data_IF_632806504295
#
_entry.id   IF_632806504295
#
_cell.length_a   1.000
_cell.length_b   1.000
_cell.length_c   1.000
_cell.angle_alpha   90.00
_cell.angle_beta   90.00
_cell.angle_gamma   90.00
#
_symmetry.space_group_name_H-M   'P 1'
#
loop_
_entity.id
_entity.type
_entity.pdbx_description
1 polymer ?
#
# COMPACT_ATOMS: atom_id res chain seq x y z
N UNK A 1 -57.44 31.51 -9.86
CA UNK A 1 -57.48 29.77 -9.84
C UNK A 1 -55.90 29.10 -10.69
N UNK A 2 -55.94 28.16 -10.66
CA UNK A 2 -54.90 27.06 -10.74
C UNK A 2 -53.81 27.02 -9.15
N UNK A 3 -53.94 26.54 -8.42
CA UNK A 3 -54.14 25.62 -8.58
C UNK A 3 -52.80 23.93 -9.23
N UNK A 4 -51.97 23.83 -8.22
CA UNK A 4 -51.02 22.48 -7.61
C UNK A 4 -49.66 22.90 -7.16
N UNK A 5 -50.52 22.92 -5.39
CA UNK A 5 -49.38 22.78 -4.55
C UNK A 5 -49.05 21.14 -3.88
N UNK A 6 -48.17 20.13 -4.07
CA UNK A 6 -48.10 19.18 -3.48
C UNK A 6 -46.68 18.45 -4.10
N UNK A 7 -45.49 18.11 -3.35
CA UNK A 7 -44.49 17.15 -2.94
C UNK A 7 -43.67 17.70 -2.22
N UNK A 8 -42.39 17.20 -1.69
CA UNK A 8 -42.98 15.83 -0.82
C UNK A 8 -41.74 16.22 0.52
N UNK A 9 -42.27 16.50 1.53
CA UNK A 9 -41.29 16.47 2.64
C UNK A 9 -40.85 14.65 2.99
N UNK A 10 -40.04 14.21 3.12
CA UNK A 10 -38.87 13.27 3.59
C UNK A 10 -37.69 12.90 3.94
N UNK A 11 -37.05 13.13 5.18
CA UNK A 11 -36.25 12.15 5.74
C UNK A 11 -34.72 13.07 5.40
N UNK A 12 -34.48 13.81 6.62
CA UNK A 12 -33.90 13.06 8.36
C UNK A 12 -32.46 12.45 7.73
N UNK A 13 -31.72 13.19 8.35
CA UNK A 13 -30.18 12.77 8.97
C UNK A 13 -29.04 11.87 7.85
N UNK A 14 -28.12 12.39 7.64
CA UNK A 14 -27.43 11.56 7.48
C UNK A 14 -25.95 12.25 8.83
N UNK A 15 -25.90 11.36 9.51
CA UNK A 15 -24.92 11.50 10.84
C UNK A 15 -23.47 11.48 10.52
N UNK A 16 -22.72 11.59 11.65
CA UNK A 16 -21.00 11.70 11.87
C UNK A 16 -20.50 10.15 11.44
N UNK A 17 -19.65 10.10 10.82
CA UNK A 17 -18.62 9.00 10.96
C UNK A 17 -17.40 9.41 10.36
N UNK A 18 -16.84 10.28 10.18
CA UNK A 18 -14.97 10.52 10.76
C UNK A 18 -14.85 9.27 11.07
N UNK A 19 -14.04 8.14 10.13
CA UNK A 19 -13.06 7.69 9.80
C UNK A 19 -12.57 6.59 11.06
N UNK A 20 -13.10 5.52 11.62
CA UNK A 20 -12.49 4.36 11.81
C UNK A 20 -12.11 3.80 10.58
N UNK A 21 -10.73 4.24 10.77
CA UNK A 21 -10.11 3.30 9.58
C UNK A 21 -9.94 1.72 10.24
N UNK A 22 -10.69 1.19 9.75
CA UNK A 22 -10.39 -0.40 10.52
C UNK A 22 -9.37 -1.21 10.15
N UNK A 23 -8.20 -0.76 10.99
CA UNK A 23 -6.68 -1.53 10.30
C UNK A 23 -7.65 -3.08 10.20
N UNK A 24 -7.73 -3.52 8.75
CA UNK A 24 -7.72 -5.27 8.32
C UNK A 24 -6.24 -5.12 8.02
N UNK A 25 -5.82 -5.83 8.56
CA UNK A 25 -4.27 -6.55 7.90
C UNK A 25 -4.66 -7.03 6.71
N UNK A 26 -3.54 -6.45 5.66
CA UNK A 26 -3.36 -6.28 4.39
C UNK A 26 -2.74 -7.66 4.18
N UNK A 27 -3.96 -8.77 3.71
CA UNK A 27 -3.32 -9.86 3.07
C UNK A 27 -1.77 -9.73 2.28
N UNK A 28 -0.79 -9.74 2.68
CA UNK A 28 0.26 -10.12 2.27
C UNK A 28 0.63 -10.78 1.50
N UNK A 29 0.09 -10.00 -0.13
CA UNK A 29 0.08 -10.62 -1.22
C UNK A 29 1.94 -10.65 -1.50
N UNK A 30 2.68 -11.84 -1.80
CA UNK A 30 3.98 -12.17 -1.98
C UNK A 30 3.83 -11.39 -3.12
N UNK A 31 5.46 -10.16 -3.54
CA UNK A 31 5.75 -9.32 -4.77
C UNK A 31 6.32 -10.99 -5.60
N UNK A 32 5.85 -11.08 -6.83
CA UNK A 32 5.82 -11.97 -7.86
C UNK A 32 7.81 -11.34 -8.37
N UNK A 33 8.55 -12.04 -8.19
CA UNK A 33 9.76 -12.13 -9.26
C UNK A 33 9.78 -11.78 -9.91
N UNK A 34 10.22 -10.93 -10.52
CA UNK A 34 10.19 -10.91 -12.59
C UNK A 34 11.38 -10.35 -12.88
N UNK A 35 12.19 -10.43 -14.04
CA UNK A 35 13.06 -9.43 -14.65
C UNK A 35 12.61 -8.79 -15.68
N UNK A 36 12.76 -7.09 -16.19
CA UNK A 36 12.00 -6.42 -16.92
C UNK A 36 12.99 -5.76 -17.90
N UNK A 37 13.04 -4.79 -18.74
CA UNK A 37 13.69 -4.62 -19.33
C UNK A 37 13.81 -2.77 -18.83
N UNK A 38 12.29 -2.27 -18.61
CA UNK A 38 12.08 -1.15 -18.42
C UNK A 38 12.74 -0.69 -16.77
N UNK A 39 13.45 -0.09 -16.95
CA UNK A 39 14.22 0.59 -15.39
C UNK A 39 12.81 1.23 -14.53
N UNK A 40 12.52 0.84 -13.19
CA UNK A 40 12.04 1.22 -12.09
C UNK A 40 12.19 2.60 -12.12
N UNK A 41 11.12 3.68 -11.30
CA UNK A 41 11.55 5.00 -11.36
C UNK A 41 12.16 5.06 -10.02
N UNK A 42 12.34 6.13 -9.99
CA UNK A 42 13.29 6.47 -8.52
C UNK A 42 12.50 6.15 -7.30
N UNK A 43 13.02 5.58 -6.49
CA UNK A 43 12.33 4.79 -4.71
C UNK A 43 11.76 6.47 -4.70
N UNK A 44 10.64 5.86 -4.10
CA UNK A 44 9.93 7.63 -3.47
C UNK A 44 10.20 7.67 -2.07
N UNK A 45 10.45 9.01 -1.97
CA UNK A 45 10.78 9.21 -0.49
C UNK A 45 9.75 9.08 0.42
N UNK A 46 8.75 8.33 1.38
CA UNK A 46 7.66 8.64 2.09
C UNK A 46 8.52 8.80 3.52
N UNK A 47 7.71 9.65 4.34
CA UNK A 47 8.05 10.02 5.55
C UNK A 47 7.14 9.05 5.65
N UNK A 48 8.06 7.72 7.07
CA UNK A 48 8.05 7.44 7.52
C UNK A 48 6.89 7.27 8.47
N UNK A 49 5.72 6.54 9.04
CA UNK A 49 4.76 7.01 10.24
C UNK A 49 5.25 6.80 11.47
N UNK A 50 4.93 7.09 12.43
CA UNK A 50 5.33 6.98 13.85
C UNK A 50 5.62 5.79 14.37
N UNK A 51 6.83 5.42 15.19
CA UNK A 51 7.06 4.06 15.52
C UNK A 51 5.54 3.00 16.28
N UNK A 52 5.44 2.22 15.92
CA UNK A 52 4.39 1.29 16.63
C UNK A 52 5.13 -0.35 17.46
N UNK A 53 4.82 0.23 18.86
CA UNK A 53 5.43 -1.10 19.10
C UNK A 53 5.29 -2.43 19.16
N UNK A 54 6.10 -3.19 18.88
CA UNK A 54 5.86 -4.53 17.76
C UNK A 54 5.55 -4.97 16.88
N UNK A 55 5.59 -3.84 15.92
CA UNK A 55 5.55 -3.71 14.23
C UNK A 55 6.83 -3.21 13.70
N UNK A 56 6.86 -3.78 12.10
CA UNK A 56 8.16 -3.05 11.54
C UNK A 56 7.31 -2.29 10.53
N UNK A 57 8.33 -1.28 9.75
CA UNK A 57 7.26 -0.36 8.61
C UNK A 57 8.26 -1.50 7.56
N UNK A 58 7.23 -1.70 6.97
CA UNK A 58 7.74 -2.24 5.49
C UNK A 58 7.33 -1.40 4.78
N UNK A 59 8.49 -0.38 3.95
CA UNK A 59 8.29 0.63 2.70
C UNK A 59 7.74 0.12 1.46
N UNK A 60 6.80 0.93 0.97
CA UNK A 60 6.42 1.04 -0.25
C UNK A 60 7.89 0.73 -1.16
N UNK A 61 7.48 0.10 -2.76
CA UNK A 61 7.89 -0.35 -3.22
C UNK A 61 7.29 -0.42 -4.93
N UNK A 62 8.08 -0.46 -5.91
CA UNK A 62 7.45 -0.34 -7.02
C UNK A 62 7.16 -1.71 -7.42
N UNK A 63 5.94 -2.00 -8.11
CA UNK A 63 5.81 -3.51 -8.34
C UNK A 63 5.24 -3.27 -9.85
N UNK A 64 6.01 -4.63 -10.91
CA UNK A 64 5.66 -4.99 -11.90
C UNK A 64 4.04 -5.40 -12.12
N UNK A 65 3.13 -4.50 -13.19
CA UNK A 65 2.21 -5.14 -13.52
C UNK A 65 1.24 -4.34 -14.62
N UNK A 66 1.07 -5.03 -15.53
CA UNK A 66 0.18 -4.77 -16.75
C UNK A 66 1.59 -4.10 -17.34
N UNK A 67 2.63 -4.39 -17.64
CA UNK A 67 3.85 -3.88 -18.34
C UNK A 67 4.10 -2.12 -17.78
N UNK A 68 4.04 -2.00 -16.39
CA UNK A 68 3.92 -1.00 -15.55
C UNK A 68 4.74 -0.63 -14.52
N UNK A 69 5.09 0.07 -14.07
CA UNK A 69 5.78 0.23 -12.57
C UNK A 69 4.67 0.88 -11.78
N UNK A 70 3.85 -0.14 -10.70
CA UNK A 70 2.94 0.56 -9.91
C UNK A 70 3.23 0.75 -8.09
N UNK A 71 3.27 2.08 -7.86
CA UNK A 71 4.01 2.12 -6.65
C UNK A 71 2.70 1.13 -5.77
N UNK A 72 3.19 0.37 -4.77
CA UNK A 72 2.83 0.08 -3.83
C UNK A 72 2.96 0.57 -2.08
N UNK A 73 1.73 1.38 -1.38
CA UNK A 73 1.99 1.98 -0.25
C UNK A 73 2.70 1.24 1.13
N UNK A 74 3.46 1.62 1.59
CA UNK A 74 3.88 1.08 2.73
C UNK A 74 2.84 0.24 3.71
N UNK A 75 3.31 -0.76 4.82
CA UNK A 75 2.64 -1.11 5.83
C UNK A 75 3.36 -1.68 6.80
N UNK A 76 2.29 -1.59 7.70
CA UNK A 76 3.01 -1.95 9.24
C UNK A 76 2.64 -3.62 8.87
N UNK A 77 3.87 -4.76 9.84
CA UNK A 77 3.93 -5.95 9.75
C UNK A 77 4.42 -5.98 11.40
N UNK A 78 4.00 -7.34 11.78
CA UNK A 78 3.94 -7.60 13.26
C UNK A 78 5.90 -7.93 13.03
N UNK A 79 6.38 -7.41 14.11
CA UNK A 79 7.83 -7.81 14.53
C UNK A 79 8.34 -9.27 14.73
N UNK A 80 9.03 -10.08 14.03
CA UNK A 80 9.57 -10.75 14.39
C UNK A 80 10.57 -11.13 15.53
N UNK A 81 10.75 -11.51 16.41
CA UNK A 81 11.74 -11.01 17.39
C UNK A 81 13.28 -12.11 16.69
N UNK A 82 14.03 -11.16 17.00
CA UNK A 82 15.36 -11.94 16.28
C UNK A 82 15.89 -12.01 15.16
N UNK A 83 14.87 -11.09 13.79
CA UNK A 83 14.83 -10.81 12.62
C UNK A 83 14.67 -9.96 12.43
N UNK A 84 15.69 -8.90 11.31
CA UNK A 84 15.37 -7.69 10.33
C UNK A 84 14.35 -7.94 9.11
N UNK A 85 14.08 -7.03 8.99
CA UNK A 85 13.00 -6.84 7.83
C UNK A 85 14.10 -6.02 6.60
N UNK A 86 14.46 -6.88 5.37
CA UNK A 86 14.85 -6.45 4.47
C UNK A 86 14.06 -6.00 3.17
N UNK A 87 14.23 -4.29 3.01
CA UNK A 87 13.05 -3.84 1.89
C UNK A 87 12.94 -4.68 0.60
N UNK A 88 12.24 -5.03 -0.14
CA UNK A 88 12.45 -5.25 -1.06
C UNK A 88 13.15 -3.94 -2.17
N UNK A 89 13.16 -4.48 -3.45
CA UNK A 89 14.28 -4.14 -4.25
C UNK A 89 14.69 -4.08 -5.40
N UNK A 90 14.99 -3.23 -6.36
CA UNK A 90 14.97 -3.72 -8.08
C UNK A 90 16.41 -3.57 -8.26
N UNK A 91 17.11 -4.87 -8.40
CA UNK A 91 18.66 -4.64 -9.09
C UNK A 91 18.95 -5.05 -9.94
N UNK A 92 19.88 -3.75 -10.74
CA UNK A 92 20.13 -3.65 -11.82
C UNK A 92 20.60 -5.03 -12.67
N UNK A 93 20.87 -6.48 -13.13
CA UNK A 93 21.39 -7.64 -13.88
C UNK A 93 20.97 -7.71 -15.63
N UNK A 94 22.60 -6.78 -16.08
CA UNK A 94 23.19 -6.80 -17.34
C UNK A 94 21.80 -5.78 -18.15
N UNK A 95 20.84 -6.47 -19.06
CA UNK A 95 19.89 -5.51 -19.55
C UNK A 95 18.27 -5.51 -19.04
N UNK A 96 18.47 -6.36 -17.64
CA UNK A 96 17.51 -6.33 -16.97
C UNK A 96 17.42 -6.10 -15.48
N UNK A 97 16.50 -5.47 -15.12
CA UNK A 97 16.06 -5.36 -13.58
C UNK A 97 15.04 -6.09 -12.97
N UNK A 98 16.07 -6.83 -11.78
CA UNK A 98 15.33 -8.04 -11.06
C UNK A 98 14.67 -7.54 -10.25
N UNK A 99 13.50 -7.88 -9.40
CA UNK A 99 12.86 -7.61 -8.46
C UNK A 99 13.12 -8.55 -7.54
N UNK A 100 13.81 -7.74 -6.62
CA UNK A 100 14.13 -8.84 -5.14
C UNK A 100 13.28 -8.51 -4.29
N UNK A 101 12.10 -9.08 -3.30
CA UNK A 101 10.73 -9.37 -2.73
C UNK A 101 11.31 -8.85 -1.58
N UNK A 102 11.00 -8.03 -0.33
CA UNK A 102 11.34 -7.78 1.28
C UNK A 102 10.93 -9.03 1.97
N UNK A 103 11.83 -9.55 2.72
CA UNK A 103 11.96 -10.54 3.22
C UNK A 103 12.90 -10.36 4.91
N UNK A 104 12.27 -11.48 5.54
CA UNK A 104 13.30 -11.02 6.99
C UNK A 104 14.38 -11.83 6.78
N UNK A 105 15.28 -11.71 7.87
CA UNK A 105 16.28 -11.79 8.24
C UNK A 105 16.45 -12.30 9.05
N UNK A 106 17.81 -13.34 9.86
CA UNK A 106 17.64 -13.51 11.14
C UNK A 106 19.47 -12.91 11.76
#
# INVERSE_FOLDING_TARGET
MNAMTRSLALLAGLGLALGAASYAPQAEARPVVVDVRVAPPPPRHVRVPPPRAGYVWVPGYWRWEGHRHIWVDGYWVRARPGHRYVPAAWVHRGPYWHFVPGHWVR
#
